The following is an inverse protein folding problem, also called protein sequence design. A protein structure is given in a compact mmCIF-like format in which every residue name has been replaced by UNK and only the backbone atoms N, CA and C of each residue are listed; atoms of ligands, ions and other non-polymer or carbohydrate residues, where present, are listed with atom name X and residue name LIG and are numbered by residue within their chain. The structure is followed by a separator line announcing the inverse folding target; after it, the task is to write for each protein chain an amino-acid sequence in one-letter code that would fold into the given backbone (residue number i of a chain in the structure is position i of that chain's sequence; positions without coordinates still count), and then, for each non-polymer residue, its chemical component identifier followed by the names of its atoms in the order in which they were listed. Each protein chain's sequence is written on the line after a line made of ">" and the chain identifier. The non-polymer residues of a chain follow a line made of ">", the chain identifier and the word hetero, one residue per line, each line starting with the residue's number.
data_IF_288369727455
#
_entry.id   IF_288369727455
#
_cell.length_a   1.000
_cell.length_b   1.000
_cell.length_c   1.000
_cell.angle_alpha   90.00
_cell.angle_beta   90.00
_cell.angle_gamma   90.00
#
_symmetry.space_group_name_H-M   'P 1'
#
loop_
_entity.id
_entity.type
_entity.pdbx_description
1 polymer ?
#
# COMPACT_ATOMS: atom_id res chain seq x y z
N UNK A 1 12.72 -4.42 -8.20
CA UNK A 1 12.44 -5.34 -8.76
C UNK A 1 13.59 -6.66 -8.51
N UNK A 2 14.79 -5.94 -8.49
CA UNK A 2 15.69 -7.65 -8.21
C UNK A 2 15.80 -8.45 -7.38
N UNK A 3 15.13 -7.75 -6.06
CA UNK A 3 14.71 -9.03 -5.08
C UNK A 3 13.57 -9.41 -5.46
N UNK A 4 12.43 -9.23 -6.39
CA UNK A 4 11.24 -9.68 -6.87
C UNK A 4 11.85 -10.82 -7.39
N UNK A 5 12.36 -10.39 -7.93
CA UNK A 5 13.24 -11.35 -9.20
C UNK A 5 13.82 -12.44 -8.84
N UNK A 6 14.54 -12.23 -7.79
CA UNK A 6 15.48 -13.48 -7.51
C UNK A 6 14.30 -14.47 -6.18
N UNK A 7 12.90 -13.88 -6.09
CA UNK A 7 12.26 -14.63 -5.53
C UNK A 7 11.70 -15.65 -6.30
N UNK A 8 11.77 -15.50 -7.74
CA UNK A 8 10.90 -16.01 -8.34
C UNK A 8 9.47 -16.50 -8.43
N UNK A 9 8.70 -15.79 -7.59
CA UNK A 9 7.39 -15.43 -7.39
C UNK A 9 6.68 -16.04 -8.68
N UNK A 10 5.67 -16.93 -8.42
CA UNK A 10 4.63 -17.37 -9.83
C UNK A 10 3.39 -16.24 -10.14
N UNK A 11 3.24 -15.29 -8.85
CA UNK A 11 2.28 -14.20 -9.21
C UNK A 11 2.93 -13.32 -8.32
N UNK A 12 2.52 -11.97 -8.66
CA UNK A 12 2.86 -10.25 -7.87
C UNK A 12 1.62 -9.88 -7.72
N UNK A 13 1.63 -9.62 -6.43
CA UNK A 13 0.19 -8.88 -6.18
C UNK A 13 0.43 -7.33 -5.73
N UNK A 14 0.20 -6.42 -5.99
CA UNK A 14 0.08 -4.90 -5.24
C UNK A 14 -1.23 -4.30 -4.40
N UNK A 15 -0.82 -4.25 -3.38
CA UNK A 15 -1.95 -3.84 -2.45
C UNK A 15 -2.50 -2.13 -2.57
N UNK A 16 -2.08 -1.84 -3.52
CA UNK A 16 -2.45 -0.15 -3.73
C UNK A 16 -1.70 0.58 -3.38
N UNK A 17 -2.13 2.35 -3.03
CA UNK A 17 -1.42 3.34 -2.79
C UNK A 17 0.05 3.35 -3.22
N UNK A 18 -0.26 3.62 -5.00
CA UNK A 18 0.96 3.29 -5.84
C UNK A 18 1.72 4.77 -6.31
N UNK A 19 0.78 5.91 -5.97
CA UNK A 19 1.34 7.22 -6.87
C UNK A 19 1.46 8.32 -5.39
N UNK A 20 1.10 8.30 -4.45
CA UNK A 20 0.96 9.49 -3.50
C UNK A 20 2.29 9.52 -2.67
N UNK A 21 2.45 10.58 -2.49
CA UNK A 21 3.35 11.39 -1.47
C UNK A 21 5.04 11.34 -2.26
N UNK A 22 5.04 10.28 -2.83
CA UNK A 22 6.52 9.97 -3.22
C UNK A 22 7.01 10.76 -4.84
N UNK A 23 7.92 11.07 -5.39
CA UNK A 23 8.54 12.06 -6.36
C UNK A 23 8.13 11.24 -7.95
N UNK A 24 7.49 10.40 -8.02
CA UNK A 24 8.03 9.13 -8.76
C UNK A 24 6.38 8.80 -8.95
N UNK A 25 5.33 9.45 -9.12
CA UNK A 25 3.45 9.38 -8.76
C UNK A 25 3.24 8.49 -10.48
N UNK A 26 3.53 9.34 -11.54
CA UNK A 26 3.12 8.24 -13.03
C UNK A 26 4.38 7.22 -13.08
N UNK A 27 5.54 7.22 -12.98
CA UNK A 27 6.27 6.15 -13.04
C UNK A 27 5.92 5.14 -12.01
N UNK A 28 5.63 5.05 -10.86
CA UNK A 28 5.25 4.17 -10.05
C UNK A 28 4.04 3.64 -10.73
N UNK A 29 3.29 4.12 -11.21
CA UNK A 29 1.68 3.83 -11.77
C UNK A 29 1.89 3.15 -13.12
N UNK A 30 2.68 3.57 -13.73
CA UNK A 30 2.96 2.87 -15.66
C UNK A 30 3.44 1.77 -14.89
N UNK A 31 4.70 1.88 -14.44
CA UNK A 31 5.35 0.29 -13.56
C UNK A 31 4.63 -0.59 -13.54
N UNK A 32 3.69 -0.45 -12.13
CA UNK A 32 2.61 -1.40 -11.89
C UNK A 32 1.82 -1.80 -12.98
N UNK A 33 1.32 -1.10 -13.67
CA UNK A 33 0.73 -1.34 -14.82
C UNK A 33 0.75 -2.40 -15.88
N UNK A 34 2.52 -1.67 -16.36
CA UNK A 34 2.92 -2.40 -17.26
C UNK A 34 3.44 -3.56 -17.16
N UNK A 35 3.67 -3.79 -15.79
CA UNK A 35 3.89 -5.26 -15.20
C UNK A 35 2.81 -6.36 -15.14
N UNK A 36 1.36 -5.52 -15.09
CA UNK A 36 0.65 -6.79 -15.17
C UNK A 36 -0.22 -7.05 -13.99
N UNK A 37 0.47 -6.62 -12.50
CA UNK A 37 0.16 -7.25 -11.31
C UNK A 37 -1.23 -7.08 -11.06
N UNK A 38 -1.93 -7.84 -10.34
CA UNK A 38 -2.94 -8.23 -9.89
C UNK A 38 -2.86 -6.88 -8.52
N UNK A 39 -3.59 -5.90 -8.98
CA UNK A 39 -3.53 -4.60 -8.08
C UNK A 39 -4.65 -4.06 -7.24
N UNK A 40 -5.22 -3.62 -6.18
CA UNK A 40 -6.37 -3.55 -5.77
C UNK A 40 -5.72 -2.16 -5.38
N UNK A 41 -7.62 -1.05 -4.95
CA UNK A 41 -7.24 0.43 -5.02
C UNK A 41 -7.13 0.69 -3.75
N UNK A 42 -6.32 1.53 -3.89
CA UNK A 42 -6.05 2.06 -1.87
C UNK A 42 -6.51 3.26 -1.90
N UNK A 43 -6.53 4.14 -0.53
CA UNK A 43 -7.11 5.22 -0.25
C UNK A 43 -6.50 6.61 -0.97
N UNK A 44 -5.35 6.49 -1.09
CA UNK A 44 -4.40 7.77 -1.96
C UNK A 44 -4.29 7.30 -3.26
N UNK A 45 -4.67 6.71 -4.00
CA UNK A 45 -5.16 5.67 -5.98
C UNK A 45 -6.47 7.03 -5.50
N UNK A 46 -7.24 6.67 -4.57
CA UNK A 46 -8.15 8.20 -4.79
C UNK A 46 -8.29 9.45 -4.74
N UNK A 47 -7.21 9.31 -3.71
CA UNK A 47 -6.92 11.23 -3.34
C UNK A 47 -6.15 11.73 -4.08
N UNK A 48 -5.60 10.81 -5.01
CA UNK A 48 -4.34 11.48 -6.24
C UNK A 48 -5.13 11.89 -7.45
N UNK A 49 -6.48 11.88 -7.26
CA UNK A 49 -7.22 11.88 -8.56
C UNK A 49 -8.15 13.65 -7.92
N UNK A 50 -7.38 14.11 -6.92
CA UNK A 50 -8.09 15.42 -6.56
C UNK A 50 -9.52 15.18 -5.82
N UNK A 51 -10.20 13.81 -5.26
CA UNK A 51 -11.00 13.91 -4.54
C UNK A 51 -10.39 13.21 -3.11
N UNK A 52 -10.50 14.09 -2.06
CA UNK A 52 -10.00 14.21 -0.60
C UNK A 52 -11.15 13.22 0.08
N UNK A 53 -11.60 12.54 -0.59
CA UNK A 53 -12.89 11.78 0.49
C UNK A 53 -12.60 11.43 1.53
N UNK A 54 -13.23 11.21 2.77
CA UNK A 54 -13.60 11.11 4.21
C UNK A 54 -12.54 12.46 4.62
N UNK A 55 -11.72 13.16 3.99
CA UNK A 55 -11.59 14.95 4.91
C UNK A 55 -12.61 15.94 4.79
N UNK A 56 -13.45 15.96 6.09
CA UNK A 56 -14.31 17.36 6.03
C UNK A 56 -13.75 18.89 6.25
N UNK A 57 -12.65 18.89 6.97
CA UNK A 57 -12.05 20.31 7.57
C UNK A 57 -11.31 20.77 6.09
N UNK A 58 -12.25 22.07 5.39
CA UNK A 58 -12.22 22.86 4.22
C UNK A 58 -10.08 22.90 3.88
N UNK A 59 -9.78 23.19 5.33
CA UNK A 59 -8.08 23.62 4.71
C UNK A 59 -7.55 22.12 4.34
N UNK A 60 -7.49 21.32 4.89
CA UNK A 60 -6.62 19.92 4.89
C UNK A 60 -7.42 19.46 3.51
N UNK A 61 -8.70 19.83 3.14
CA UNK A 61 -9.18 19.44 1.73
C UNK A 61 -8.25 20.13 0.83
N UNK A 62 -7.68 21.38 0.79
CA UNK A 62 -7.27 22.55 0.11
C UNK A 62 -5.96 22.09 -0.42
N UNK A 63 -5.28 21.52 1.12
CA UNK A 63 -4.06 20.39 0.97
C UNK A 63 -3.76 19.70 0.39
N UNK A 64 -5.08 18.78 0.41
CA UNK A 64 -5.33 17.15 -0.04
C UNK A 64 -5.22 17.20 -2.08
N UNK A 65 -5.84 18.14 -2.06
CA UNK A 65 -6.27 18.87 -3.88
C UNK A 65 -4.99 19.25 -4.37
N UNK A 66 -4.61 20.48 -3.34
CA UNK A 66 -2.68 20.96 -4.07
C UNK A 66 -1.50 19.69 -3.95
N UNK A 67 -1.49 18.72 -3.37
CA UNK A 67 -0.85 17.83 -3.15
C UNK A 67 -1.59 17.01 -4.58
N UNK A 68 -2.34 16.57 -4.67
CA UNK A 68 -3.40 15.54 -6.13
C UNK A 68 -2.93 16.32 -7.15
N UNK A 69 -2.70 18.01 -7.29
CA UNK A 69 -2.03 18.66 -8.38
C UNK A 69 -0.91 18.82 -8.68
N UNK A 70 -0.17 18.57 -7.64
CA UNK A 70 1.66 18.49 -7.66
C UNK A 70 1.80 16.89 -8.43
N UNK A 71 1.19 16.28 -7.88
CA UNK A 71 1.48 14.59 -8.17
C UNK A 71 1.65 14.57 -9.79
N UNK A 72 0.54 15.78 -10.71
CA UNK A 72 0.41 15.45 -12.11
C UNK A 72 -0.01 13.92 -12.81
N UNK A 73 -0.72 13.54 -12.22
CA UNK A 73 -1.63 12.26 -12.44
C UNK A 73 -1.97 12.63 -13.68
N UNK A 74 -1.76 11.81 -15.06
CA UNK A 74 -2.74 12.04 -16.23
C UNK A 74 -4.06 11.30 -15.92
N UNK A 75 -4.90 12.34 -16.73
CA UNK A 75 -6.60 11.58 -16.64
C UNK A 75 -7.12 10.41 -16.99
N UNK A 76 -6.06 9.45 -17.57
CA UNK A 76 -5.74 7.61 -17.88
C UNK A 76 -5.54 7.28 -16.61
N UNK A 77 -4.35 7.67 -16.25
CA UNK A 77 -4.11 6.73 -14.87
C UNK A 77 -4.65 6.86 -13.45
N UNK A 78 -5.57 8.32 -13.53
CA UNK A 78 -6.37 8.46 -12.65
C UNK A 78 -7.68 7.79 -12.59
N UNK A 79 -8.02 7.54 -14.10
CA UNK A 79 -9.51 7.01 -14.35
C UNK A 79 -8.67 5.20 -13.95
N UNK A 80 -7.67 4.42 -14.40
CA UNK A 80 -7.26 3.35 -13.87
C UNK A 80 -7.15 2.99 -12.72
N UNK A 81 -6.60 3.81 -11.87
CA UNK A 81 -6.92 4.40 -10.58
C UNK A 81 -7.93 4.06 -9.99
N UNK A 82 -9.23 4.83 -10.22
CA UNK A 82 -10.51 4.15 -9.98
C UNK A 82 -11.11 3.09 -10.15
N UNK A 83 -10.63 2.18 -11.28
CA UNK A 83 -11.20 1.08 -11.49
C UNK A 83 -11.19 0.52 -11.33
N UNK A 84 -9.51 0.85 -10.57
CA UNK A 84 -9.47 -1.03 -9.61
C UNK A 84 -10.40 -1.63 -8.60
N UNK A 85 -10.05 -2.98 -8.03
CA UNK A 85 -10.83 -3.42 -7.69
C UNK A 85 -10.45 -3.32 -5.71
N UNK A 86 -11.17 -3.32 -4.80
CA UNK A 86 -11.43 -3.17 -3.68
C UNK A 86 -10.60 -4.37 -2.92
N UNK A 87 -10.51 -5.38 -3.71
CA UNK A 87 -10.17 -6.56 -3.21
C UNK A 87 -10.09 -7.52 -4.48
N UNK A 88 -8.96 -8.62 -4.25
CA UNK A 88 -8.71 -9.74 -5.07
C UNK A 88 -8.77 -11.03 -3.95
N UNK A 89 -9.14 -11.98 -4.75
CA UNK A 89 -9.52 -13.36 -4.00
C UNK A 89 -8.77 -14.27 -5.12
N UNK A 90 -7.75 -15.16 -4.42
CA UNK A 90 -6.84 -15.81 -5.26
C UNK A 90 -7.10 -17.61 -4.79
N UNK A 91 -6.42 -18.25 -5.19
CA UNK A 91 -6.27 -19.92 -4.80
C UNK A 91 -5.69 -19.82 -3.16
N UNK A 92 -7.21 -20.72 -2.40
CA UNK A 92 -6.50 -21.45 -1.30
C UNK A 92 -7.43 -20.54 0.09
N UNK A 93 -8.03 -19.82 -0.50
CA UNK A 93 -8.80 -18.64 0.81
C UNK A 93 -8.35 -17.71 1.13
N UNK A 94 -8.05 -17.14 -0.01
CA UNK A 94 -6.76 -15.51 0.28
C UNK A 94 -7.43 -14.65 -0.18
N UNK A 95 -7.70 -13.57 0.48
CA UNK A 95 -7.92 -12.07 0.08
C UNK A 95 -7.08 -11.01 0.56
N UNK A 96 -6.81 -10.21 -0.73
CA UNK A 96 -6.18 -9.48 -0.89
C UNK A 96 -6.84 -7.69 -0.45
N UNK A 97 -6.86 -7.03 -0.13
CA UNK A 97 -7.32 -5.70 0.41
C UNK A 97 -6.62 -4.77 0.32
N UNK A 98 -6.46 -3.43 0.60
CA UNK A 98 -6.02 -2.23 0.76
C UNK A 98 -6.40 -1.82 2.12
N UNK A 99 -7.18 -1.68 2.80
CA UNK A 99 -7.59 -1.38 3.70
C UNK A 99 -8.70 -2.34 4.50
N UNK A 100 -9.85 -2.35 4.84
CA UNK A 100 -11.00 -3.07 5.17
C UNK A 100 -11.48 -3.94 4.03
N UNK A 101 -11.99 -4.71 3.99
CA UNK A 101 -12.78 -5.29 2.54
C UNK A 101 -14.11 -4.71 2.10
N UNK A 102 -14.19 -3.72 2.98
CA UNK A 102 -15.26 -2.43 2.08
C UNK A 102 -14.97 -1.01 2.36
N UNK A 103 -13.92 -0.56 2.50
CA UNK A 103 -12.86 0.39 2.50
C UNK A 103 -11.69 0.39 2.12
N UNK A 104 -11.25 1.31 1.55
CA UNK A 104 -9.49 1.30 1.69
C UNK A 104 -9.26 2.59 2.32
N UNK A 105 -10.55 3.29 2.79
CA UNK A 105 -9.69 4.82 4.06
C UNK A 105 -9.52 3.84 5.50
N UNK A 106 -9.96 2.75 5.68
CA UNK A 106 -9.74 2.50 7.21
C UNK A 106 -9.16 1.13 7.30
N UNK A 107 -8.15 1.01 8.56
CA UNK A 107 -7.89 -0.50 8.58
C UNK A 107 -7.22 -0.27 10.14
N UNK A 108 -7.34 -1.00 10.49
CA UNK A 108 -6.66 -1.34 12.30
C UNK A 108 -5.14 -1.10 12.48
N UNK A 109 -4.49 -0.49 13.29
CA UNK A 109 -3.08 -0.78 13.34
C UNK A 109 -2.81 -1.83 13.82
N UNK A 110 -1.45 -2.11 14.01
CA UNK A 110 -1.18 -3.89 14.48
C UNK A 110 -1.48 -4.16 15.94
N UNK A 111 -1.51 -3.22 16.91
CA UNK A 111 -1.94 -3.17 18.33
C UNK A 111 -3.53 -2.49 18.45
N UNK A 112 -4.19 -2.39 17.45
CA UNK A 112 -5.79 -2.31 17.62
C UNK A 112 -6.06 -3.20 18.59
N UNK A 113 -7.49 -3.15 19.18
CA UNK A 113 -8.44 -3.92 20.03
C UNK A 113 -8.49 -4.40 18.58
N UNK A 114 -9.07 -6.11 19.23
CA UNK A 114 -9.40 -7.45 18.53
C UNK A 114 -10.88 -7.11 17.70
N UNK A 115 -11.83 -5.90 18.15
CA UNK A 115 -12.82 -5.45 17.51
C UNK A 115 -12.60 -5.31 16.14
N UNK A 116 -11.79 -4.29 15.94
CA UNK A 116 -10.99 -3.64 14.66
C UNK A 116 -10.96 -4.63 13.62
N UNK A 117 -10.40 -5.65 14.00
CA UNK A 117 -10.42 -6.92 12.95
C UNK A 117 -11.75 -7.54 12.85
N UNK A 118 -12.60 -7.63 13.68
CA UNK A 118 -14.12 -7.83 12.84
C UNK A 118 -14.18 -8.33 11.29
N UNK A 119 -13.59 -6.56 10.70
CA UNK A 119 -14.41 -7.02 8.99
C UNK A 119 -13.90 -7.89 8.38
N UNK A 120 -12.82 -8.52 8.86
CA UNK A 120 -11.97 -9.09 8.26
C UNK A 120 -12.18 -11.09 8.70
N UNK A 121 -13.03 -11.29 9.48
CA UNK A 121 -13.36 -12.40 10.34
C UNK A 121 -14.49 -13.15 9.18
N UNK A 122 -14.20 -14.24 8.91
CA UNK A 122 -15.16 -15.15 7.72
C UNK A 122 -15.00 -14.81 6.37
N UNK A 123 -13.62 -13.77 5.87
CA UNK A 123 -13.60 -13.03 4.61
C UNK A 123 -12.64 -14.19 4.14
N UNK A 124 -11.40 -14.91 4.63
CA UNK A 124 -10.81 -15.60 4.05
C UNK A 124 -10.20 -16.61 5.20
N UNK A 125 -9.45 -17.51 4.82
CA UNK A 125 -8.91 -18.43 5.87
C UNK A 125 -6.98 -17.29 6.09
N UNK A 126 -6.92 -16.73 5.11
CA UNK A 126 -5.98 -15.45 4.63
C UNK A 126 -6.49 -14.08 4.23
N UNK A 127 -6.00 -12.66 4.78
CA UNK A 127 -6.44 -11.73 4.70
C UNK A 127 -4.99 -10.91 4.46
N UNK A 128 -4.61 -10.49 3.44
CA UNK A 128 -3.84 -9.30 3.12
C UNK A 128 -4.02 -8.10 3.16
N UNK A 129 -3.41 -6.85 4.04
CA UNK A 129 -3.82 -5.50 3.79
C UNK A 129 -2.38 -5.01 3.52
N UNK A 130 -3.02 -3.85 2.63
CA UNK A 130 -1.92 -2.89 2.95
C UNK A 130 -2.14 -1.42 4.54
N UNK A 131 -1.99 0.02 3.70
CA UNK A 131 -2.52 0.72 4.67
C UNK A 131 -2.11 1.95 5.65
N UNK A 132 -1.04 0.85 6.79
CA UNK A 132 -1.02 0.83 7.60
C UNK A 132 0.86 1.60 7.33
N UNK A 133 1.31 0.55 6.74
CA UNK A 133 2.99 0.74 6.79
C UNK A 133 3.40 0.05 7.64
N UNK A 134 2.96 -0.83 8.36
CA UNK A 134 4.25 -1.58 9.34
C UNK A 134 3.56 -3.31 9.11
N UNK A 135 4.42 -3.99 9.50
CA UNK A 135 4.83 -5.56 8.76
C UNK A 135 4.00 -6.28 9.70
N UNK A 136 3.00 -6.51 9.92
CA UNK A 136 2.56 -7.89 10.75
C UNK A 136 1.86 -9.37 10.63
N UNK A 137 1.67 -10.00 11.13
CA UNK A 137 0.56 -11.37 11.54
C UNK A 137 -0.22 -11.12 12.53
N UNK A 138 -1.08 -11.27 12.33
CA UNK A 138 -2.16 -11.60 13.93
C UNK A 138 -3.00 -12.52 13.41
N UNK A 139 -3.42 -13.45 14.28
CA UNK A 139 -4.16 -14.89 14.03
C UNK A 139 -5.81 -13.94 14.82
N UNK A 140 -7.26 -13.95 14.40
CA UNK A 140 -8.34 -13.39 14.79
C UNK A 140 -8.98 -14.78 15.43
N UNK A 141 -10.26 -14.35 16.04
CA UNK A 141 -11.07 -14.90 17.09
C UNK A 141 -11.69 -16.50 16.06
N UNK A 142 -12.04 -16.28 15.05
CA UNK A 142 -12.96 -17.35 14.40
C UNK A 142 -11.28 -18.00 13.46
N UNK A 143 -9.79 -17.80 13.85
CA UNK A 143 -9.16 -18.74 13.83
C UNK A 143 -8.37 -18.56 12.03
N UNK A 144 -9.21 -17.32 11.61
CA UNK A 144 -8.31 -16.74 10.37
C UNK A 144 -7.20 -15.92 10.50
N UNK A 145 -6.35 -15.84 9.89
CA UNK A 145 -5.03 -14.95 9.88
C UNK A 145 -5.22 -13.51 8.98
N UNK A 146 -5.14 -12.68 9.68
CA UNK A 146 -4.94 -11.22 8.80
C UNK A 146 -3.13 -10.78 8.91
N UNK A 147 -2.90 -10.28 7.83
CA UNK A 147 -1.41 -9.88 7.62
C UNK A 147 -0.97 -8.67 6.79
N UNK A 148 -0.65 -7.56 7.54
CA UNK A 148 -0.21 -6.82 6.56
C UNK A 148 1.05 -6.84 6.20
N UNK A 149 1.81 -5.96 4.75
CA UNK A 149 2.44 -6.44 4.35
C UNK A 149 4.05 -5.36 4.69
N UNK A 150 3.42 -4.52 5.14
CA UNK A 150 4.49 -3.32 5.61
C UNK A 150 4.16 -2.48 4.30
N UNK A 151 5.38 -1.75 4.30
CA UNK A 151 5.28 -0.43 2.98
C UNK A 151 6.49 -0.60 2.22
N UNK A 152 6.34 -0.36 0.90
CA UNK A 152 7.62 -0.47 -0.04
C UNK A 152 8.34 1.06 -0.04
N UNK A 153 7.38 1.63 -0.19
CA UNK A 153 7.58 3.63 -0.46
C UNK A 153 8.09 4.35 1.01
N UNK A 154 7.23 3.81 1.75
CA UNK A 154 7.47 4.76 3.40
C UNK A 154 6.92 3.75 4.32
N UNK A 155 7.98 2.54 4.84
CA UNK A 155 7.75 1.69 6.04
C UNK A 155 7.89 2.95 7.04
N UNK A 156 7.17 2.15 8.40
CA UNK A 156 6.85 2.90 9.69
C UNK A 156 7.19 1.89 10.41
N UNK A 157 7.91 0.57 10.20
CA UNK A 157 8.62 0.15 11.74
C UNK A 157 9.94 -0.42 11.07
N UNK A 158 10.47 -0.10 10.14
CA UNK A 158 11.60 0.00 9.48
C UNK A 158 12.52 0.76 8.62
N UNK A 159 13.36 0.89 7.96
CA UNK A 159 14.38 1.86 7.16
C UNK A 159 14.43 1.27 5.78
N UNK A 160 14.06 -0.37 5.83
CA UNK A 160 13.99 -0.97 4.46
C UNK A 160 12.57 -1.30 3.79
N UNK A 161 12.16 -1.36 2.41
CA UNK A 161 11.32 -1.38 2.25
C UNK A 161 11.01 -2.46 2.72
N UNK A 162 9.24 -2.92 2.57
CA UNK A 162 9.02 -4.34 2.77
C UNK A 162 7.94 -4.81 1.83
N UNK A 163 7.65 -5.91 1.89
CA UNK A 163 6.69 -6.61 1.10
C UNK A 163 6.58 -8.16 1.73
N UNK A 164 5.27 -8.57 1.46
CA UNK A 164 5.33 -10.29 1.64
C UNK A 164 5.09 -11.48 0.76
N UNK A 165 6.03 -12.06 0.89
CA UNK A 165 6.23 -13.60 0.32
C UNK A 165 4.91 -14.28 1.55
N UNK A 166 4.25 -15.26 0.13
CA UNK A 166 3.57 -16.25 0.56
C UNK A 166 3.67 -17.66 -0.01
N UNK A 167 4.28 -18.35 0.59
CA UNK A 167 4.63 -20.03 -0.24
C UNK A 167 3.20 -20.73 -0.20
N UNK A 168 2.96 -21.75 -0.66
CA UNK A 168 1.69 -22.59 -0.55
C UNK A 168 2.56 -23.72 -0.89
N UNK A 169 2.22 -25.03 -0.16
CA UNK A 169 2.37 -26.37 -0.42
C UNK A 169 1.15 -27.12 0.37
N UNK A 170 0.63 -27.59 -1.07
CA UNK A 170 -1.09 -28.09 -0.47
C UNK A 170 -1.36 -27.32 0.13
N UNK A 171 -2.11 -27.42 1.37
CA UNK A 171 -3.05 -26.29 2.40
C UNK A 171 -2.19 -25.66 3.42
N UNK A 172 -1.08 -25.91 3.85
CA UNK A 172 0.28 -25.23 4.34
C UNK A 172 0.62 -23.80 3.33
N UNK A 173 0.55 -22.65 4.00
CA UNK A 173 1.21 -21.69 3.90
C UNK A 173 2.49 -20.77 5.19
N UNK A 174 3.44 -20.39 4.22
CA UNK A 174 4.62 -20.26 4.88
C UNK A 174 4.58 -18.43 4.73
N UNK A 175 4.27 -17.57 5.57
CA UNK A 175 4.72 -16.24 4.90
C UNK A 175 5.56 -15.54 5.68
N UNK A 176 6.08 -14.80 4.85
CA UNK A 176 7.65 -14.33 5.40
C UNK A 176 7.48 -12.97 4.67
N UNK A 177 8.04 -11.65 5.86
CA UNK A 177 8.19 -10.61 5.45
C UNK A 177 9.60 -10.17 4.92
N UNK A 178 9.62 -9.94 3.76
CA UNK A 178 10.76 -9.62 3.59
C UNK A 178 11.49 -8.12 3.63
N UNK A 179 12.56 -7.75 4.18
CA UNK A 179 13.34 -6.39 4.00
C UNK A 179 14.49 -6.04 2.88
N UNK A 180 14.05 -4.79 2.16
CA UNK A 180 14.96 -5.02 1.42
C UNK A 180 15.49 -3.35 0.96
N UNK A 181 16.80 -3.53 1.25
CA UNK A 181 17.66 -2.05 1.20
C UNK A 181 17.26 -1.59 0.38
N UNK A 182 17.57 0.11 0.37
CA UNK A 182 17.05 0.57 -1.07
C UNK A 182 18.06 1.95 -1.09
N UNK A 183 18.40 2.96 -1.74
CA UNK A 183 18.81 4.23 -1.81
C UNK A 183 17.76 5.12 -1.41
N UNK A 184 18.41 5.62 0.55
CA UNK A 184 17.31 6.56 0.41
C UNK A 184 17.62 8.22 0.45
N UNK A 185 19.34 8.07 0.10
CA UNK A 185 19.78 9.36 -0.11
C UNK A 185 19.57 9.64 -1.51
N UNK A 186 19.50 8.71 -2.50
CA UNK A 186 18.65 8.91 -3.88
C UNK A 186 17.47 9.85 -3.86
N UNK A 187 16.58 8.84 -3.08
CA UNK A 187 14.86 9.15 -2.61
C UNK A 187 14.60 10.46 -2.27
N UNK A 188 15.46 10.93 -0.97
CA UNK A 188 15.35 12.10 -0.78
C UNK A 188 16.37 13.19 -1.30
N UNK A 189 16.84 13.23 -2.51
CA UNK A 189 17.71 14.00 -3.43
C UNK A 189 16.47 14.37 -4.81
N UNK A 190 15.82 13.32 -5.10
CA UNK A 190 14.86 13.28 -5.76
C UNK A 190 13.79 13.98 -5.37
N UNK A 191 13.02 13.70 -4.06
CA UNK A 191 11.96 14.95 -3.95
C UNK A 191 12.24 15.79 -3.66
N UNK A 192 13.34 16.43 -3.19
CA UNK A 192 13.92 17.79 -3.07
C UNK A 192 14.31 18.58 -4.50
N UNK A 193 14.32 17.39 -5.59
CA UNK A 193 14.32 18.07 -6.92
C UNK A 193 12.89 18.20 -7.78
N UNK A 194 11.86 17.90 -7.29
CA UNK A 194 10.80 17.86 -7.61
C UNK A 194 9.79 19.24 -6.76
N UNK A 195 10.50 19.34 -5.39
CA UNK A 195 10.02 20.72 -4.89
C UNK A 195 9.01 20.07 -3.77
N UNK A 196 8.25 21.85 -3.80
CA UNK A 196 6.89 21.34 -2.35
C UNK A 196 5.88 21.34 -3.20
N UNK A 197 4.42 20.69 -3.34
CA UNK A 197 4.30 20.23 -1.91
C UNK A 197 5.08 18.80 -1.65
N UNK A 198 5.33 18.32 -2.39
CA UNK A 198 5.93 16.69 -2.71
C UNK A 198 6.55 16.50 -1.57
N UNK A 199 8.05 17.71 -2.00
CA UNK A 199 9.14 17.01 -1.37
C UNK A 199 9.29 17.01 0.36
N UNK A 200 8.51 18.34 1.55
CA UNK A 200 8.02 18.41 2.61
C UNK A 200 7.30 17.21 2.72
N UNK A 201 6.30 16.60 2.24
CA UNK A 201 5.34 14.86 2.64
C UNK A 201 6.32 14.38 2.51
N UNK A 202 6.86 14.10 1.52
CA UNK A 202 8.05 13.02 1.42
C UNK A 202 9.12 12.84 2.27
N UNK A 203 9.68 13.79 2.83
CA UNK A 203 11.11 13.83 3.83
C UNK A 203 10.10 14.12 5.40
N UNK A 204 8.99 14.39 5.55
CA UNK A 204 8.24 13.63 6.97
C UNK A 204 8.05 13.00 7.10
N UNK A 205 7.42 11.74 6.05
CA UNK A 205 7.16 10.19 5.84
C UNK A 205 8.83 9.58 6.19
N UNK A 206 9.53 9.67 5.08
CA UNK A 206 10.70 8.97 4.77
C UNK A 206 12.04 9.38 6.09
N UNK A 207 11.45 10.05 6.70
CA UNK A 207 12.33 10.90 8.15
C UNK A 207 12.09 10.47 9.47
N UNK A 208 10.87 9.83 9.63
CA UNK A 208 10.02 9.84 10.85
C UNK A 208 11.11 8.63 11.78
N UNK A 209 12.17 8.06 11.32
CA UNK A 209 12.97 7.33 11.89
C UNK A 209 14.73 7.38 11.85
N UNK A 210 14.89 8.71 13.42
CA UNK A 210 16.02 8.78 13.99
C UNK A 210 15.85 9.10 15.51
#
# INVERSE_FOLDING_TARGET
>A
EKDLELQAADEVWCAGDLGWGGPWASECIAHVRSAGWTTVKGNTDVWITGDPQTITADDDRLLMQSLASAHAVSADDARWLLDLPLGHSGAGSLLMVHGTPHSPFDAPMPDAPGSDFVPYEGKATLVVYGHVHRAFVRRLKDGSIVCNTGSVGFPNDDDTASYLLIDRHGTDLTLRHRRVAFDRAAAIAKARSVGNPIADLFLKNIGRQS
#
